data_IF_358690880353
#
_entry.id   IF_358690880353
#
_cell.length_a   1.000
_cell.length_b   1.000
_cell.length_c   1.000
_cell.angle_alpha   90.00
_cell.angle_beta   90.00
_cell.angle_gamma   90.00
#
_symmetry.space_group_name_H-M   'P 1'
#
loop_
_entity.id
_entity.type
_entity.pdbx_description
1 polymer ?
#
# COMPACT_ATOMS: atom_id res chain seq x y z
N UNK A 1 20.01 48.91 37.69
CA UNK A 1 20.51 48.18 38.75
C UNK A 1 20.72 46.30 37.83
N UNK A 2 22.18 46.33 37.60
CA UNK A 2 22.58 45.02 36.97
C UNK A 2 23.08 43.98 37.88
N UNK A 3 22.43 42.49 38.06
CA UNK A 3 22.48 41.29 38.87
C UNK A 3 23.35 40.66 37.79
N UNK A 4 24.26 39.64 38.04
CA UNK A 4 25.54 39.57 37.48
C UNK A 4 25.11 38.07 37.11
N UNK A 5 25.54 37.44 36.16
CA UNK A 5 25.11 36.11 35.57
C UNK A 5 26.09 34.96 35.97
N UNK A 6 25.79 34.26 36.59
CA UNK A 6 26.91 32.77 37.10
C UNK A 6 26.62 32.12 35.36
N UNK A 7 27.96 32.31 35.26
CA UNK A 7 28.99 30.99 34.19
C UNK A 7 29.19 29.47 35.40
N UNK A 8 28.44 28.35 34.54
CA UNK A 8 28.34 27.25 35.32
C UNK A 8 29.63 26.28 34.00
N UNK A 9 30.68 26.04 34.76
CA UNK A 9 31.71 25.55 34.54
C UNK A 9 31.69 23.86 34.26
N UNK A 10 31.45 23.06 33.13
CA UNK A 10 31.74 21.79 32.93
C UNK A 10 32.68 21.26 32.90
N UNK A 11 32.84 20.41 34.50
CA UNK A 11 34.11 19.53 34.27
C UNK A 11 34.15 18.32 33.63
N UNK A 12 35.28 18.42 32.61
CA UNK A 12 35.22 16.87 31.48
C UNK A 12 35.95 16.06 32.65
N UNK A 13 36.13 15.08 33.12
CA UNK A 13 36.86 13.94 33.76
C UNK A 13 37.17 13.10 32.60
N UNK A 14 38.41 12.38 32.50
CA UNK A 14 38.73 11.60 31.47
C UNK A 14 38.83 9.88 32.10
N UNK A 15 38.14 9.51 31.88
CA UNK A 15 37.80 7.41 32.04
C UNK A 15 39.08 7.03 31.28
N UNK A 16 40.17 7.01 32.31
CA UNK A 16 41.10 5.95 31.88
C UNK A 16 40.40 4.73 32.12
N UNK A 17 40.74 3.61 31.06
CA UNK A 17 40.62 2.03 30.87
C UNK A 17 41.90 1.42 31.40
N UNK A 18 42.17 0.89 32.05
CA UNK A 18 43.00 0.19 32.90
C UNK A 18 42.52 -1.10 31.83
N UNK A 19 43.44 -1.46 30.92
CA UNK A 19 43.54 -3.25 30.29
C UNK A 19 44.43 -4.08 30.99
N UNK A 20 43.41 -4.93 31.98
CA UNK A 20 43.90 -6.09 32.59
C UNK A 20 44.29 -7.51 31.61
N UNK A 21 46.09 -7.31 31.74
CA UNK A 21 46.78 -8.29 31.05
C UNK A 21 46.33 -9.63 31.45
N UNK A 22 45.49 -10.99 30.66
CA UNK A 22 45.25 -12.17 30.62
C UNK A 22 46.71 -12.80 29.82
N UNK A 23 47.55 -14.05 30.69
CA UNK A 23 48.82 -14.34 30.14
C UNK A 23 48.33 -15.26 28.69
N UNK A 24 49.16 -15.35 27.97
CA UNK A 24 49.33 -16.09 26.79
C UNK A 24 48.81 -17.61 26.59
N UNK A 25 48.45 -17.91 26.15
CA UNK A 25 48.41 -19.78 25.19
C UNK A 25 48.95 -19.76 23.92
N UNK A 26 50.09 -20.11 23.53
CA UNK A 26 50.70 -20.06 22.20
C UNK A 26 49.78 -20.95 21.35
N UNK A 27 48.75 -20.49 20.63
CA UNK A 27 48.24 -21.42 19.77
C UNK A 27 49.19 -20.93 18.27
N UNK A 28 49.88 -22.25 18.28
CA UNK A 28 50.52 -22.12 16.40
C UNK A 28 49.63 -22.10 15.30
N UNK A 29 49.62 -20.97 14.67
CA UNK A 29 48.95 -20.45 13.39
C UNK A 29 49.87 -21.51 12.53
N UNK A 30 50.10 -22.70 12.35
CA UNK A 30 50.19 -23.31 11.15
C UNK A 30 48.92 -22.45 9.80
N UNK A 31 49.85 -22.23 8.71
CA UNK A 31 49.24 -21.64 7.67
C UNK A 31 48.81 -22.85 6.88
N UNK A 32 47.78 -22.93 6.26
CA UNK A 32 47.37 -24.40 5.66
C UNK A 32 47.84 -24.18 3.71
N UNK A 33 48.93 -25.24 3.70
CA UNK A 33 49.26 -25.13 2.44
C UNK A 33 48.20 -25.21 1.40
N UNK A 34 48.39 -24.26 0.67
CA UNK A 34 47.76 -24.39 -0.77
C UNK A 34 47.88 -25.15 -1.84
N UNK A 35 46.90 -26.30 -1.47
CA UNK A 35 46.86 -27.40 -2.47
C UNK A 35 45.33 -28.33 -2.09
N UNK A 36 44.40 -27.71 -1.95
CA UNK A 36 43.27 -28.13 -1.29
C UNK A 36 42.21 -28.19 -2.92
N UNK A 37 42.30 -28.95 -3.59
CA UNK A 37 41.16 -28.83 -4.79
C UNK A 37 39.99 -27.81 -4.44
N UNK A 38 39.63 -27.36 -5.32
CA UNK A 38 38.23 -26.54 -5.01
C UNK A 38 37.12 -28.24 -5.17
N UNK A 39 36.66 -28.60 -4.07
CA UNK A 39 35.68 -29.41 -3.77
C UNK A 39 34.50 -29.22 -5.36
N UNK A 40 33.47 -30.14 -5.51
CA UNK A 40 32.60 -29.58 -6.80
C UNK A 40 32.09 -28.81 -6.33
N UNK A 41 30.91 -27.43 -6.98
CA UNK A 41 30.67 -26.92 -6.12
C UNK A 41 28.98 -27.42 -5.67
N UNK A 42 28.80 -27.15 -4.55
CA UNK A 42 27.75 -27.39 -3.93
C UNK A 42 26.39 -27.12 -4.72
N UNK A 43 25.81 -28.26 -4.99
CA UNK A 43 24.45 -28.47 -5.98
C UNK A 43 23.79 -27.79 -5.40
N UNK A 44 23.47 -26.66 -6.14
CA UNK A 44 22.26 -25.81 -6.25
C UNK A 44 21.15 -26.65 -5.70
N UNK A 45 20.05 -26.52 -4.68
CA UNK A 45 19.30 -27.42 -4.26
C UNK A 45 18.35 -26.47 -5.36
N UNK A 46 17.54 -27.20 -6.50
CA UNK A 46 16.91 -26.62 -7.03
C UNK A 46 15.80 -26.76 -5.98
N UNK A 47 15.56 -25.57 -5.23
CA UNK A 47 13.55 -25.74 -5.11
C UNK A 47 12.69 -25.86 -5.88
N UNK A 48 12.28 -26.78 -5.99
CA UNK A 48 11.07 -27.07 -6.65
C UNK A 48 10.24 -26.75 -6.27
N UNK A 49 9.45 -24.96 -6.58
CA UNK A 49 8.80 -24.44 -6.37
C UNK A 49 7.67 -25.33 -6.46
N UNK A 50 6.74 -25.50 -5.48
CA UNK A 50 5.21 -26.26 -5.20
C UNK A 50 4.58 -25.38 -5.94
N UNK A 51 3.30 -25.99 -6.17
CA UNK A 51 2.33 -25.69 -6.81
C UNK A 51 1.84 -24.20 -7.14
N UNK A 52 1.91 -23.78 -8.17
CA UNK A 52 1.20 -21.82 -7.72
C UNK A 52 0.17 -22.58 -6.82
N UNK A 53 -0.10 -20.99 -5.85
CA UNK A 53 -0.90 -20.87 -5.30
C UNK A 53 -1.89 -19.40 -5.26
N UNK A 54 -2.73 -19.66 -5.90
CA UNK A 54 -3.56 -18.23 -6.56
C UNK A 54 -3.81 -17.39 -5.20
N UNK A 55 -4.07 -15.88 -5.46
CA UNK A 55 -4.10 -14.87 -4.30
C UNK A 55 -5.14 -14.32 -5.06
N UNK A 56 -6.25 -13.63 -4.78
CA UNK A 56 -7.15 -13.32 -5.24
C UNK A 56 -7.34 -12.07 -4.53
N UNK A 57 -7.17 -10.73 -5.43
CA UNK A 57 -6.94 -9.14 -4.44
C UNK A 57 -7.65 -8.45 -5.39
N UNK A 58 -8.57 -7.82 -4.28
CA UNK A 58 -9.93 -6.66 -4.85
C UNK A 58 -9.02 -5.44 -3.95
N UNK A 59 -9.59 -4.44 -4.85
CA UNK A 59 -9.33 -2.78 -4.79
C UNK A 59 -10.73 -2.16 -4.72
N UNK A 60 -11.18 -1.16 -3.67
CA UNK A 60 -12.69 -1.31 -3.83
C UNK A 60 -12.69 0.38 -2.99
N UNK A 61 -12.92 1.28 -3.67
CA UNK A 61 -13.55 2.85 -3.13
C UNK A 61 -14.67 2.60 -3.04
N UNK A 62 -14.96 2.54 -1.70
CA UNK A 62 -16.43 2.26 -1.18
C UNK A 62 -17.62 3.96 -0.36
N UNK A 63 -16.74 4.51 -1.29
CA UNK A 63 -17.56 5.78 -0.78
C UNK A 63 -18.19 6.81 0.74
N UNK A 64 -17.01 6.89 1.11
CA UNK A 64 -17.27 7.47 2.59
C UNK A 64 -18.11 6.62 3.40
N UNK A 65 -17.25 5.51 3.82
CA UNK A 65 -18.11 4.90 4.61
C UNK A 65 -17.64 4.99 6.58
N UNK A 66 -18.45 6.08 6.56
CA UNK A 66 -18.68 6.99 8.21
C UNK A 66 -19.52 6.14 8.61
N UNK A 67 -19.30 6.30 10.32
CA UNK A 67 -19.93 5.83 11.13
C UNK A 67 -21.38 6.95 11.86
N UNK A 68 -21.49 6.38 13.01
CA UNK A 68 -22.97 6.92 13.36
C UNK A 68 -22.31 7.72 14.55
N UNK A 69 -21.20 7.67 15.32
CA UNK A 69 -20.46 8.69 16.23
C UNK A 69 -19.30 9.74 16.15
N UNK A 70 -18.82 9.89 17.22
CA UNK A 70 -18.03 11.37 17.27
C UNK A 70 -16.88 10.50 17.52
N UNK A 71 -16.01 9.56 17.06
CA UNK A 71 -15.04 9.19 17.37
C UNK A 71 -13.43 9.11 16.62
N UNK A 72 -13.77 10.06 16.01
CA UNK A 72 -12.35 10.27 14.89
C UNK A 72 -11.13 10.72 15.82
N UNK A 73 -10.26 10.47 15.87
CA UNK A 73 -8.46 10.73 16.68
C UNK A 73 -8.30 11.92 15.92
N UNK A 74 -8.12 11.63 14.34
CA UNK A 74 -7.69 13.12 13.69
C UNK A 74 -8.28 14.09 12.97
N UNK A 75 -9.77 13.87 13.17
CA UNK A 75 -10.62 15.39 13.20
C UNK A 75 -11.23 16.16 14.23
N UNK A 76 -11.01 17.54 14.25
CA UNK A 76 -11.87 18.19 15.49
C UNK A 76 -13.58 17.37 15.38
N UNK A 77 -13.92 16.98 16.22
CA UNK A 77 -15.34 16.06 16.49
C UNK A 77 -16.72 17.72 15.76
N UNK A 78 -16.45 18.73 15.87
CA UNK A 78 -16.98 19.49 15.14
C UNK A 78 -17.60 19.56 13.47
N UNK A 79 -16.02 18.80 13.41
CA UNK A 79 -16.06 18.82 11.62
C UNK A 79 -16.29 17.39 11.36
N UNK A 80 -16.73 16.29 12.47
CA UNK A 80 -16.60 15.13 12.03
C UNK A 80 -17.99 14.83 10.76
N UNK A 81 -17.96 13.97 10.19
CA UNK A 81 -19.25 13.31 9.63
C UNK A 81 -19.87 12.28 10.11
N UNK A 82 -21.24 12.55 10.32
CA UNK A 82 -21.84 11.52 11.19
C UNK A 82 -23.23 11.21 10.48
N UNK A 83 -23.41 9.78 10.26
CA UNK A 83 -24.49 9.23 9.59
C UNK A 83 -25.29 8.85 10.59
N UNK A 84 -26.53 8.49 10.13
CA UNK A 84 -27.66 8.07 10.76
C UNK A 84 -26.99 6.50 11.41
N UNK A 85 -27.71 5.78 12.38
CA UNK A 85 -27.36 4.48 12.68
C UNK A 85 -27.78 3.81 11.71
N UNK A 86 -28.94 3.71 10.40
CA UNK A 86 -29.70 2.91 10.17
C UNK A 86 -28.92 3.29 8.90
N UNK A 87 -28.42 4.22 8.38
CA UNK A 87 -27.69 4.34 7.15
C UNK A 87 -26.19 4.12 7.48
N UNK A 88 -25.57 4.08 8.15
CA UNK A 88 -24.61 2.97 8.57
C UNK A 88 -24.29 1.53 8.71
N UNK A 89 -25.67 1.02 9.19
CA UNK A 89 -26.16 -0.33 9.53
C UNK A 89 -26.25 -0.26 7.89
N UNK A 90 -26.72 0.17 7.25
CA UNK A 90 -27.27 -0.26 5.75
C UNK A 90 -25.98 -0.68 5.10
N UNK A 91 -25.23 0.73 4.43
CA UNK A 91 -24.00 0.98 4.16
C UNK A 91 -23.01 0.06 4.76
N UNK A 92 -22.79 -0.54 5.89
CA UNK A 92 -21.74 -1.98 6.57
C UNK A 92 -22.58 -3.06 5.86
N UNK A 93 -23.68 -2.89 5.63
CA UNK A 93 -24.49 -4.38 5.18
C UNK A 93 -24.14 -4.78 3.51
N UNK A 94 -24.38 -3.57 3.14
CA UNK A 94 -24.17 -3.53 1.24
C UNK A 94 -22.77 -3.46 0.93
N UNK A 95 -21.86 -3.27 1.70
CA UNK A 95 -20.06 -3.45 1.42
C UNK A 95 -19.70 -4.76 1.82
N UNK A 96 -20.68 -5.36 3.13
CA UNK A 96 -20.33 -6.76 3.04
C UNK A 96 -20.31 -7.78 2.26
N UNK A 97 -21.93 -7.38 1.57
CA UNK A 97 -22.49 -8.48 0.61
C UNK A 97 -21.75 -8.42 -0.51
N UNK A 98 -21.34 -7.63 -0.78
CA UNK A 98 -20.34 -7.57 -2.43
C UNK A 98 -18.92 -8.26 -1.93
N UNK A 99 -18.22 -7.73 -0.85
CA UNK A 99 -17.16 -8.26 -0.33
C UNK A 99 -16.89 -9.73 -0.27
N UNK A 100 -18.25 -10.55 0.77
CA UNK A 100 -18.61 -12.06 0.57
C UNK A 100 -19.32 -12.91 -1.06
N UNK A 101 -19.44 -12.04 -1.91
CA UNK A 101 -20.10 -12.19 -3.81
C UNK A 101 -18.93 -12.85 -4.16
N UNK A 102 -17.76 -11.59 -3.66
CA UNK A 102 -16.58 -11.94 -4.79
C UNK A 102 -15.35 -12.64 -4.31
N UNK A 103 -15.62 -12.66 -2.72
CA UNK A 103 -14.74 -13.57 -1.86
C UNK A 103 -12.96 -13.99 -2.08
N UNK A 104 -12.71 -12.15 -2.11
CA UNK A 104 -11.11 -12.18 -2.79
C UNK A 104 -10.38 -12.55 -1.29
N UNK A 105 -9.03 -13.32 -1.51
CA UNK A 105 -8.52 -13.47 -0.09
C UNK A 105 -7.91 -11.99 0.65
N UNK A 106 -7.83 -11.10 -0.58
CA UNK A 106 -6.84 -9.65 0.28
C UNK A 106 -7.80 -9.10 -0.30
N UNK A 107 -8.41 -7.33 0.39
CA UNK A 107 -8.95 -6.53 -0.16
C UNK A 107 -8.63 -5.25 0.79
N UNK A 108 -8.61 -3.89 -0.63
CA UNK A 108 -7.78 -3.15 0.12
C UNK A 108 -9.17 -2.01 -0.58
N UNK A 109 -9.85 -1.38 0.58
CA UNK A 109 -10.84 -0.46 0.53
C UNK A 109 -10.34 1.14 0.65
N UNK A 110 -10.98 2.28 0.05
CA UNK A 110 -10.47 3.76 0.43
C UNK A 110 -11.81 3.99 1.15
N UNK A 111 -12.08 5.62 1.36
CA UNK A 111 -12.90 5.97 1.83
C UNK A 111 -13.57 4.98 3.12
N UNK A 112 -12.49 4.11 3.63
CA UNK A 112 -13.04 4.31 5.59
C UNK A 112 -12.57 5.40 6.23
N UNK A 113 -13.88 5.48 7.31
CA UNK A 113 -13.01 6.61 8.49
C UNK A 113 -12.36 5.92 9.57
N UNK A 114 -12.27 5.03 10.05
CA UNK A 114 -11.64 4.59 11.13
C UNK A 114 -11.31 2.80 11.10
N UNK A 115 -10.68 3.11 12.59
CA UNK A 115 -10.73 1.24 12.55
C UNK A 115 -11.58 0.66 12.93
N UNK A 116 -12.65 1.52 13.64
CA UNK A 116 -13.47 1.01 14.57
C UNK A 116 -14.48 0.44 13.11
N UNK A 117 -14.75 1.34 12.63
CA UNK A 117 -15.87 1.28 11.21
C UNK A 117 -14.99 -0.12 10.86
N UNK A 118 -13.70 -0.26 10.32
CA UNK A 118 -13.36 -2.08 9.58
C UNK A 118 -13.60 -3.34 10.51
N UNK A 119 -13.22 -2.42 11.89
CA UNK A 119 -13.86 -3.67 13.09
C UNK A 119 -14.90 -4.27 12.74
N UNK A 120 -16.13 -3.39 12.77
CA UNK A 120 -17.47 -3.67 12.47
C UNK A 120 -17.86 -3.97 11.11
N UNK A 121 -16.77 -3.85 10.08
CA UNK A 121 -17.51 -4.70 8.73
C UNK A 121 -16.54 -5.79 8.82
N UNK A 122 -15.54 -6.40 9.77
CA UNK A 122 -15.15 -7.41 9.93
C UNK A 122 -15.91 -8.19 10.63
N UNK A 123 -16.80 -7.74 11.63
CA UNK A 123 -17.76 -8.68 12.16
C UNK A 123 -18.43 -9.03 11.84
N UNK A 124 -19.00 -8.87 9.83
CA UNK A 124 -19.81 -9.45 8.87
C UNK A 124 -19.33 -10.37 8.10
N UNK A 125 -17.68 -9.80 8.04
CA UNK A 125 -16.61 -11.03 7.15
C UNK A 125 -15.87 -11.71 7.87
N UNK A 126 -16.20 -12.51 8.55
CA UNK A 126 -15.13 -13.62 9.93
C UNK A 126 -14.35 -14.28 9.05
N UNK A 127 -14.35 -14.40 7.43
CA UNK A 127 -12.72 -15.26 7.09
C UNK A 127 -11.94 -13.91 6.82
N UNK A 128 -12.35 -12.99 7.26
CA UNK A 128 -10.88 -11.90 7.20
C UNK A 128 -10.45 -11.64 8.72
N UNK A 129 -9.35 -12.09 9.30
CA UNK A 129 -9.24 -12.34 10.85
C UNK A 129 -8.29 -11.28 10.75
N UNK A 130 -7.14 -10.80 9.33
CA UNK A 130 -6.00 -9.82 9.69
C UNK A 130 -6.60 -8.36 9.06
N UNK A 131 -7.29 -7.36 9.51
CA UNK A 131 -7.22 -5.93 9.58
C UNK A 131 -6.84 -4.93 9.77
N UNK A 132 -6.25 -3.66 9.31
CA UNK A 132 -5.06 -2.59 9.30
C UNK A 132 -6.19 -1.54 8.52
N UNK A 133 -6.20 -0.60 9.24
CA UNK A 133 -6.30 1.30 8.53
C UNK A 133 -4.98 1.69 8.49
N UNK A 134 -4.38 2.63 7.44
CA UNK A 134 -3.54 3.59 7.27
C UNK A 134 -4.40 5.10 7.46
N UNK A 135 -3.94 5.68 8.57
CA UNK A 135 -4.66 7.08 8.67
C UNK A 135 -3.71 8.08 8.02
N UNK A 136 -4.40 8.53 6.95
CA UNK A 136 -3.89 9.96 5.96
C UNK A 136 -4.00 11.27 6.28
N UNK A 137 -4.02 12.24 5.71
CA UNK A 137 -4.27 13.58 5.73
C UNK A 137 -4.91 14.13 5.40
N UNK A 138 -6.51 13.28 4.95
CA UNK A 138 -7.81 13.99 4.36
C UNK A 138 -8.35 14.54 5.28
N UNK A 139 -8.85 16.10 4.98
CA UNK A 139 -9.37 16.56 6.39
C UNK A 139 -10.56 16.36 6.37
N UNK A 140 -11.62 14.83 5.69
CA UNK A 140 -12.69 14.35 6.00
C UNK A 140 -12.59 12.85 7.06
N UNK A 141 -11.24 13.16 7.41
CA UNK A 141 -11.11 11.68 7.96
C UNK A 141 -11.04 9.99 7.67
N UNK A 142 -10.95 10.46 6.03
CA UNK A 142 -11.04 9.06 5.28
C UNK A 142 -9.44 8.28 4.73
N UNK A 143 -9.79 7.21 5.05
CA UNK A 143 -8.68 6.07 4.91
C UNK A 143 -8.61 5.05 3.87
N UNK A 144 -7.15 4.38 4.27
CA UNK A 144 -7.34 3.17 3.04
C UNK A 144 -7.16 2.05 4.25
N UNK A 145 -7.56 1.29 4.09
CA UNK A 145 -7.91 -0.02 4.88
C UNK A 145 -7.60 -1.42 4.00
N UNK A 146 -7.53 -2.46 4.54
CA UNK A 146 -7.22 -3.94 4.44
C UNK A 146 -7.88 -4.47 5.35
N UNK A 147 -8.50 -5.82 4.60
CA UNK A 147 -8.73 -7.06 4.59
C UNK A 147 -8.07 -8.35 4.50
N UNK A 148 -8.03 -8.99 5.19
CA UNK A 148 -7.14 -10.29 4.50
C UNK A 148 -7.66 -11.65 5.34
N UNK A 149 -7.70 -12.64 4.63
CA UNK A 149 -7.83 -14.29 5.08
C UNK A 149 -6.43 -14.31 5.28
N UNK A 150 -5.79 -14.18 4.93
CA UNK A 150 -4.05 -14.68 4.53
C UNK A 150 -3.28 -13.62 5.71
N UNK A 151 -2.61 -13.77 6.80
CA UNK A 151 -1.48 -13.67 7.14
C UNK A 151 -0.80 -12.61 6.50
N UNK A 152 -0.93 -10.58 7.35
CA UNK A 152 -0.19 -9.88 6.79
C UNK A 152 0.91 -9.28 7.77
N UNK A 153 1.77 -8.74 7.08
CA UNK A 153 2.36 -7.31 7.67
C UNK A 153 2.29 -6.06 7.28
N UNK A 154 1.99 -5.14 7.65
CA UNK A 154 1.85 -3.76 7.08
C UNK A 154 3.06 -3.04 7.56
N UNK A 155 3.77 -2.28 6.29
CA UNK A 155 4.65 -1.51 6.75
C UNK A 155 5.07 -0.38 7.11
N UNK A 156 5.61 0.62 6.63
CA UNK A 156 5.99 2.05 7.37
C UNK A 156 4.73 2.89 6.98
N UNK A 157 4.21 3.77 7.82
CA UNK A 157 3.06 5.00 6.82
C UNK A 157 4.10 6.35 6.31
N UNK A 158 3.90 6.49 5.56
CA UNK A 158 4.05 7.67 4.11
C UNK A 158 3.03 8.75 4.60
N UNK A 159 2.80 8.87 5.31
CA UNK A 159 1.21 10.48 5.40
C UNK A 159 2.39 11.46 5.69
N UNK A 160 3.92 11.56 6.53
CA UNK A 160 4.39 12.35 7.16
C UNK A 160 5.26 12.87 5.87
N UNK A 161 5.44 12.19 4.69
CA UNK A 161 6.62 12.32 4.23
C UNK A 161 6.30 13.56 3.16
N UNK A 162 7.34 14.40 3.00
CA UNK A 162 7.33 15.36 2.02
C UNK A 162 7.83 15.16 0.83
N UNK A 163 6.92 15.49 -0.65
CA UNK A 163 7.59 15.23 -1.76
C UNK A 163 7.30 16.64 -2.43
N UNK A 164 7.75 16.17 -3.49
CA UNK A 164 7.66 17.33 -5.00
C UNK A 164 7.07 17.06 -6.04
N UNK A 165 6.97 17.20 -7.29
CA UNK A 165 6.40 16.76 -8.47
C UNK A 165 7.66 17.35 -9.23
N UNK A 166 8.12 16.43 -10.40
CA UNK A 166 9.28 16.62 -11.30
C UNK A 166 8.67 17.87 -12.04
N UNK A 167 7.20 17.98 -12.43
CA UNK A 167 6.44 18.97 -13.33
C UNK A 167 6.53 20.34 -12.53
N UNK A 168 6.75 20.37 -11.20
CA UNK A 168 6.64 21.75 -10.32
C UNK A 168 7.22 21.56 -8.82
N UNK A 169 8.69 21.64 -9.34
CA UNK A 169 9.43 21.31 -8.10
C UNK A 169 9.62 22.85 -6.47
N UNK A 170 8.79 23.49 -6.92
CA UNK A 170 8.58 24.83 -6.46
C UNK A 170 7.40 24.78 -4.98
N UNK A 171 6.45 23.60 -4.91
CA UNK A 171 5.63 23.13 -4.35
C UNK A 171 6.23 21.79 -3.88
N UNK A 172 5.62 21.79 -2.51
CA UNK A 172 5.80 20.56 -1.58
C UNK A 172 4.36 20.20 -1.46
N UNK A 173 4.23 19.07 -1.51
CA UNK A 173 3.29 18.14 -1.05
C UNK A 173 3.73 17.07 -0.02
N UNK A 174 2.25 16.37 0.40
CA UNK A 174 1.89 15.18 1.25
C UNK A 174 1.19 14.33 0.47
N UNK A 175 1.08 13.41 0.89
CA UNK A 175 -0.14 12.07 0.68
C UNK A 175 -1.23 13.06 0.92
N UNK A 176 -2.69 12.79 0.28
CA UNK A 176 -3.57 13.08 0.51
C UNK A 176 -4.38 12.03 1.24
N UNK A 177 -4.01 11.02 1.18
CA UNK A 177 -4.50 9.78 2.30
C UNK A 177 -2.76 9.42 2.25
N UNK A 178 -2.71 8.35 3.12
CA UNK A 178 -1.58 7.50 3.45
C UNK A 178 -1.00 6.69 1.80
N UNK A 179 -0.13 5.72 1.96
CA UNK A 179 -0.13 4.34 1.42
C UNK A 179 -0.04 3.27 2.19
N UNK A 180 -1.40 2.77 1.99
CA UNK A 180 -1.33 1.43 2.64
C UNK A 180 -0.18 0.59 2.16
N UNK A 181 0.90 0.39 2.93
CA UNK A 181 1.77 -0.93 2.23
C UNK A 181 1.76 -1.91 3.08
N UNK A 182 1.32 -3.34 2.15
CA UNK A 182 1.09 -4.62 2.63
C UNK A 182 1.47 -5.81 2.06
N UNK A 183 2.33 -6.29 3.15
CA UNK A 183 3.14 -7.40 2.61
C UNK A 183 2.50 -9.09 2.86
N UNK A 184 2.51 -10.40 1.55
CA UNK A 184 1.98 -11.19 1.79
C UNK A 184 3.41 -12.06 1.72
N UNK A 185 3.42 -13.25 2.10
CA UNK A 185 4.76 -14.02 1.94
C UNK A 185 3.97 -15.25 1.99
N UNK A 186 3.46 -15.89 0.46
CA UNK A 186 3.17 -17.52 0.07
C UNK A 186 4.07 -18.08 -0.36
N UNK A 187 4.11 -19.39 0.14
CA UNK A 187 5.28 -20.21 -0.74
C UNK A 187 6.71 -19.25 -0.90
N UNK A 188 6.95 -18.91 -0.37
CA UNK A 188 8.31 -17.88 -0.65
C UNK A 188 8.27 -17.21 -1.10
N UNK A 189 7.03 -16.58 -2.07
CA UNK A 189 7.03 -15.47 -3.18
C UNK A 189 6.33 -14.59 -1.99
N UNK A 190 7.12 -13.26 -1.94
CA UNK A 190 6.71 -12.21 -1.43
C UNK A 190 5.98 -11.00 -2.61
N UNK A 191 4.34 -10.85 -1.90
CA UNK A 191 3.66 -10.15 -2.57
C UNK A 191 3.74 -8.44 -1.49
N UNK A 192 3.98 -7.21 -2.45
CA UNK A 192 3.59 -6.52 -1.51
C UNK A 192 2.64 -5.07 -2.44
N UNK A 193 1.96 -5.22 -1.60
CA UNK A 193 0.39 -3.98 -2.42
C UNK A 193 0.72 -3.16 -2.10
N UNK A 194 0.50 -1.67 -2.42
CA UNK A 194 0.36 -0.49 -2.09
C UNK A 194 -0.94 -0.16 -2.75
N UNK A 195 -1.86 -0.07 -1.41
CA UNK A 195 -3.19 0.93 -1.86
C UNK A 195 -2.50 2.41 -1.11
N UNK A 196 -3.37 2.73 -2.52
CA UNK A 196 -3.79 4.24 -2.72
C UNK A 196 -4.96 4.77 -2.61
N UNK A 197 -5.46 5.95 -2.38
CA UNK A 197 -6.67 6.82 -2.98
C UNK A 197 -5.87 7.80 -3.18
N UNK A 198 -5.31 8.85 -4.45
CA UNK A 198 -4.40 9.83 -5.01
C UNK A 198 -5.52 10.94 -4.82
N UNK A 199 -5.33 12.30 -4.42
CA UNK A 199 -6.17 13.57 -4.51
C UNK A 199 -7.15 13.77 -5.76
N UNK A 200 -8.07 13.80 -5.27
CA UNK A 200 -9.48 13.81 -6.19
C UNK A 200 -9.25 15.21 -7.28
N UNK A 201 -9.84 14.71 -8.20
CA UNK A 201 -9.70 15.99 -9.72
C UNK A 201 -11.20 16.67 -8.68
N UNK A 202 -10.51 17.95 -9.03
CA UNK A 202 -11.30 18.74 -8.50
C UNK A 202 -11.36 20.28 -8.97
N UNK A 203 -10.69 19.75 -10.32
CA UNK A 203 -10.69 21.16 -11.20
C UNK A 203 -8.93 21.95 -10.84
N UNK A 204 -9.11 21.83 -9.70
CA UNK A 204 -7.56 22.81 -9.42
C UNK A 204 -5.96 22.42 -10.10
N UNK A 205 -6.13 23.14 -10.75
CA UNK A 205 -4.33 22.67 -11.19
C UNK A 205 -3.28 22.42 -10.01
N UNK A 206 -3.28 22.64 -9.00
CA UNK A 206 -2.35 22.48 -7.73
C UNK A 206 -2.87 21.09 -7.10
N UNK A 207 -4.11 20.19 -7.95
CA UNK A 207 -4.66 19.11 -7.21
C UNK A 207 -4.58 18.19 -8.46
N UNK A 208 -4.16 18.63 -9.83
CA UNK A 208 -3.15 18.16 -10.53
C UNK A 208 -1.45 17.64 -10.65
N UNK A 209 -1.07 18.37 -10.13
CA UNK A 209 0.22 18.26 -10.06
C UNK A 209 0.20 17.48 -8.73
N UNK A 210 0.03 18.03 -7.15
CA UNK A 210 -0.06 17.06 -6.66
C UNK A 210 -0.25 15.54 -6.90
N UNK A 211 -1.26 15.26 -7.63
CA UNK A 211 -1.51 14.00 -8.33
C UNK A 211 -0.41 13.03 -9.00
N UNK A 212 0.26 13.98 -9.34
CA UNK A 212 1.57 13.41 -10.11
C UNK A 212 3.03 13.42 -9.17
N UNK A 213 2.78 14.20 -8.44
CA UNK A 213 3.83 14.15 -7.49
C UNK A 213 2.97 13.12 -6.19
N UNK A 214 2.46 12.65 -5.81
CA UNK A 214 1.75 11.06 -5.40
C UNK A 214 2.04 10.22 -6.11
N UNK A 215 2.01 10.16 -7.42
CA UNK A 215 2.51 8.75 -8.53
C UNK A 215 3.72 8.55 -8.19
N UNK A 216 4.61 9.86 -8.49
CA UNK A 216 5.81 9.72 -8.73
C UNK A 216 6.64 9.36 -6.78
N UNK A 217 6.24 9.48 -6.24
CA UNK A 217 6.43 9.27 -4.54
C UNK A 217 6.12 7.80 -4.48
N UNK A 218 5.00 7.45 -4.89
CA UNK A 218 4.90 5.79 -4.44
C UNK A 218 5.17 5.13 -5.83
N UNK A 219 5.79 5.34 -6.44
CA UNK A 219 6.35 4.79 -7.11
C UNK A 219 8.28 4.47 -6.83
N UNK A 220 8.31 5.66 -6.04
CA UNK A 220 10.16 5.61 -5.48
C UNK A 220 9.51 4.73 -4.12
N UNK A 221 8.59 4.61 -3.38
CA UNK A 221 8.21 3.75 -2.36
C UNK A 221 8.42 2.32 -3.15
N UNK A 222 7.82 1.83 -4.17
CA UNK A 222 8.05 0.53 -4.79
C UNK A 222 8.99 0.25 -5.13
N UNK A 223 10.15 1.42 -5.68
CA UNK A 223 11.10 1.06 -6.26
C UNK A 223 11.62 0.58 -5.01
N UNK A 224 11.90 0.95 -3.84
CA UNK A 224 12.71 0.95 -2.39
C UNK A 224 12.68 -0.30 -2.01
N UNK A 225 11.26 -0.67 -2.00
CA UNK A 225 10.90 -2.14 -1.66
C UNK A 225 11.42 -3.47 -2.68
N UNK A 226 11.71 -2.61 -4.03
CA UNK A 226 12.26 -3.85 -4.89
C UNK A 226 13.73 -3.66 -4.58
N UNK A 227 14.54 -2.85 -4.80
CA UNK A 227 15.72 -2.47 -3.97
C UNK A 227 15.84 -3.56 -2.43
N UNK A 228 15.29 -3.48 -1.41
CA UNK A 228 14.97 -4.34 -0.59
C UNK A 228 14.80 -6.03 -1.00
N UNK A 229 14.37 -6.11 -1.51
CA UNK A 229 13.60 -7.44 -2.16
C UNK A 229 13.78 -7.60 -3.40
N UNK A 230 14.75 -8.51 -4.44
CA UNK A 230 14.67 -8.27 -6.06
C UNK A 230 13.84 -8.61 -6.26
N UNK A 231 13.31 -10.01 -5.31
CA UNK A 231 12.49 -10.67 -5.87
C UNK A 231 10.70 -10.57 -5.67
N UNK A 232 10.27 -9.59 -5.18
CA UNK A 232 9.53 -9.04 -4.58
C UNK A 232 8.64 -8.64 -5.76
N UNK A 233 7.07 -9.05 -6.06
CA UNK A 233 5.95 -8.99 -7.21
C UNK A 233 5.35 -7.49 -6.31
N UNK A 234 5.30 -6.66 -6.95
CA UNK A 234 4.53 -5.14 -6.75
C UNK A 234 3.53 -4.63 -7.13
N UNK A 235 2.37 -4.77 -6.81
CA UNK A 235 1.27 -4.01 -6.81
C UNK A 235 0.81 -2.84 -6.31
N UNK A 236 0.62 -1.79 -7.17
CA UNK A 236 0.25 -0.78 -6.40
C UNK A 236 -1.23 -0.67 -7.35
N UNK A 237 -2.32 -0.14 -5.69
CA UNK A 237 -3.78 -0.66 -6.25
C UNK A 237 -4.77 0.32 -5.86
N UNK A 238 -6.29 0.35 -6.27
CA UNK A 238 -6.47 1.48 -5.58
C UNK A 238 -7.38 2.70 -6.68
N UNK A 239 -7.44 3.92 -5.92
CA UNK A 239 -8.26 5.32 -6.56
C UNK A 239 -6.98 6.12 -7.01
N UNK A 240 -6.72 6.11 -8.32
CA UNK A 240 -5.78 6.92 -8.69
C UNK A 240 -6.64 8.50 -8.87
N UNK A 241 -7.80 8.81 -9.02
CA UNK A 241 -8.61 9.40 -8.96
C UNK A 241 -8.13 10.40 -10.59
N UNK A 242 -7.22 9.47 -11.80
CA UNK A 242 -6.75 9.65 -13.23
C UNK A 242 -6.82 8.75 -14.15
N UNK A 243 -7.38 9.14 -15.14
CA UNK A 243 -7.51 8.06 -16.32
C UNK A 243 -6.08 7.18 -16.37
N UNK A 244 -6.10 6.05 -17.01
CA UNK A 244 -4.84 5.69 -17.54
C UNK A 244 -3.87 6.32 -18.30
N UNK A 245 -4.25 7.09 -19.19
CA UNK A 245 -3.23 7.87 -20.80
C UNK A 245 -3.18 9.47 -19.84
N UNK A 246 -3.54 9.50 -18.45
CA UNK A 246 -3.23 11.11 -17.75
C UNK A 246 -1.65 10.79 -17.26
N UNK A 247 -1.23 12.31 -16.92
CA UNK A 247 -0.01 12.11 -16.68
C UNK A 247 0.32 11.98 -14.81
N UNK A 248 -0.26 11.92 -14.06
CA UNK A 248 0.26 11.09 -12.96
C UNK A 248 0.18 9.71 -13.01
N UNK A 249 -0.75 9.19 -13.92
CA UNK A 249 -0.62 7.53 -14.53
C UNK A 249 0.93 6.87 -15.09
N UNK A 250 1.07 7.86 -16.38
CA UNK A 250 2.38 7.76 -16.87
C UNK A 250 3.71 8.19 -15.48
N UNK A 251 3.50 9.40 -14.50
CA UNK A 251 4.40 8.94 -13.89
C UNK A 251 4.40 7.99 -13.09
N UNK A 252 3.62 7.56 -12.72
CA UNK A 252 3.38 5.93 -12.03
C UNK A 252 4.04 5.08 -12.69
N UNK A 253 3.81 4.93 -13.82
CA UNK A 253 4.31 3.86 -14.81
C UNK A 253 5.63 3.92 -15.13
N UNK A 254 6.17 5.06 -15.13
CA UNK A 254 7.81 5.05 -15.21
C UNK A 254 8.19 4.61 -16.67
N UNK A 255 9.87 3.87 -16.41
CA UNK A 255 10.10 3.58 -17.49
C UNK A 255 11.12 1.99 -16.96
N UNK A 256 11.07 1.34 -18.46
CA UNK A 256 12.04 0.12 -17.85
C UNK A 256 13.10 0.38 -17.63
N UNK A 257 13.87 -0.81 -16.31
CA UNK A 257 13.05 -2.17 -16.04
C UNK A 257 12.41 -1.82 -15.07
N UNK A 258 11.77 -0.83 -14.56
CA UNK A 258 10.45 -0.83 -13.42
C UNK A 258 9.59 -0.37 -14.02
N UNK A 259 8.61 -1.04 -15.00
CA UNK A 259 7.17 0.03 -15.96
C UNK A 259 6.23 -0.95 -14.75
N UNK A 260 5.66 -0.28 -14.21
CA UNK A 260 4.08 -0.43 -13.80
C UNK A 260 3.20 -0.64 -15.03
N UNK A 261 2.85 -1.57 -15.30
CA UNK A 261 1.49 -1.98 -16.52
C UNK A 261 0.24 -2.19 -15.91
N UNK A 262 -1.20 -1.59 -16.46
CA UNK A 262 -2.35 -1.70 -15.78
C UNK A 262 -2.48 -3.54 -16.09
N UNK A 263 -3.70 -3.81 -15.02
CA UNK A 263 -3.65 -5.13 -15.29
C UNK A 263 -4.80 -5.18 -15.84
N UNK A 264 -6.28 -3.83 -16.13
CA UNK A 264 -7.60 -3.81 -16.68
C UNK A 264 -6.76 -3.66 -18.17
N UNK A 265 -6.07 -3.39 -18.80
CA UNK A 265 -5.68 -3.39 -19.94
C UNK A 265 -5.96 -4.25 -20.90
N UNK A 266 -6.28 -5.66 -20.63
CA UNK A 266 -6.55 -6.78 -21.43
C UNK A 266 -8.49 -6.66 -21.23
N UNK A 267 -9.15 -6.00 -20.46
CA UNK A 267 -10.40 -5.98 -20.71
C UNK A 267 -10.89 -5.25 -21.97
N UNK A 268 -12.54 -5.69 -22.17
CA UNK A 268 -12.75 -5.16 -23.69
C UNK A 268 -13.38 -3.60 -22.90
N UNK A 269 -12.90 -2.49 -24.04
CA UNK A 269 -13.45 -1.48 -23.59
C UNK A 269 -14.43 -0.90 -23.30
N UNK A 270 -15.61 -1.89 -23.53
CA UNK A 270 -17.33 -1.36 -23.16
C UNK A 270 -17.01 -2.13 -21.29
N UNK A 271 -16.26 -2.66 -20.68
CA UNK A 271 -16.19 -3.00 -19.13
C UNK A 271 -15.21 -2.43 -18.43
N UNK A 272 -14.09 -1.72 -19.07
CA UNK A 272 -13.24 -1.20 -18.60
C UNK A 272 -13.38 0.69 -18.36
N UNK A 273 -14.00 0.58 -17.41
CA UNK A 273 -14.83 1.34 -16.48
C UNK A 273 -15.06 1.31 -14.96
N UNK A 274 -14.35 2.26 -13.70
CA UNK A 274 -14.63 1.89 -12.41
C UNK A 274 -15.31 2.88 -11.87
N UNK A 275 -16.08 4.18 -12.29
CA UNK A 275 -16.71 5.19 -11.68
C UNK A 275 -17.28 5.85 -13.34
N UNK A 276 -18.67 6.30 -12.64
CA UNK A 276 -19.09 7.39 -13.51
C UNK A 276 -19.00 8.64 -13.14
N UNK A 277 -17.98 8.95 -13.37
CA UNK A 277 -17.81 10.73 -13.60
C UNK A 277 -18.35 11.79 -14.26
N UNK A 278 -19.05 12.98 -14.03
CA UNK A 278 -19.43 13.89 -14.90
C UNK A 278 -20.57 13.02 -15.99
N UNK A 279 -21.41 12.09 -15.44
CA UNK A 279 -21.88 11.24 -16.73
C UNK A 279 -20.83 10.40 -17.50
N UNK A 280 -19.85 10.10 -17.58
CA UNK A 280 -18.98 9.85 -18.50
C UNK A 280 -18.32 8.47 -17.80
N UNK A 281 -18.28 7.40 -18.15
CA UNK A 281 -17.10 6.03 -17.58
C UNK A 281 -15.72 6.64 -17.51
N UNK A 282 -15.11 6.11 -16.83
CA UNK A 282 -13.94 6.75 -16.01
C UNK A 282 -13.46 5.09 -15.77
N UNK A 283 -12.12 5.25 -15.89
CA UNK A 283 -11.44 3.69 -15.23
C UNK A 283 -10.33 4.46 -14.07
N UNK A 284 -11.04 4.68 -12.98
CA UNK A 284 -9.98 5.69 -11.74
C UNK A 284 -9.39 4.94 -10.81
N UNK A 285 -10.15 3.35 -11.04
CA UNK A 285 -9.42 2.41 -10.16
C UNK A 285 -8.62 1.30 -11.02
N UNK A 286 -7.51 0.75 -10.26
CA UNK A 286 -7.08 -0.63 -11.13
C UNK A 286 -5.94 -0.94 -10.35
N UNK A 287 -5.07 -2.05 -10.77
CA UNK A 287 -4.19 -2.76 -10.21
C UNK A 287 -2.93 -2.52 -11.00
N UNK A 288 -1.92 -1.67 -10.85
CA UNK A 288 -0.59 -1.50 -11.33
C UNK A 288 0.72 -2.32 -10.73
N UNK A 289 0.81 -3.36 -12.17
CA UNK A 289 1.57 -4.41 -11.71
C UNK A 289 2.98 -3.64 -12.12
N UNK A 290 4.27 -4.45 -11.32
CA UNK A 290 5.63 -4.39 -12.09
C UNK A 290 5.92 -5.54 -12.49
N UNK A 291 7.11 -5.82 -13.68
CA UNK A 291 7.10 -6.40 -14.15
C UNK A 291 6.98 -8.06 -13.37
N UNK A 292 7.15 -8.34 -12.06
CA UNK A 292 7.21 -9.89 -11.53
C UNK A 292 5.66 -9.73 -11.56
N UNK A 293 4.66 -9.03 -10.48
CA UNK A 293 3.58 -8.91 -10.53
C UNK A 293 2.71 -9.58 -12.10
N UNK A 294 2.77 -8.73 -12.86
CA UNK A 294 2.76 -8.86 -13.88
C UNK A 294 2.62 -10.52 -14.48
N UNK A 295 4.29 -10.86 -14.46
CA UNK A 295 4.47 -12.30 -14.94
C UNK A 295 3.79 -13.59 -13.94
N UNK A 296 3.24 -12.81 -12.71
CA UNK A 296 2.51 -13.75 -11.85
C UNK A 296 0.99 -13.47 -12.08
N UNK A 297 0.11 -12.40 -12.61
CA UNK A 297 -0.76 -12.76 -13.18
C UNK A 297 -1.95 -13.35 -13.84
N UNK A 298 -3.00 -13.87 -13.17
CA UNK A 298 -3.82 -14.82 -14.32
C UNK A 298 -4.73 -13.19 -15.35
N UNK A 299 -4.41 -13.31 -16.16
CA UNK A 299 -4.90 -12.28 -17.07
C UNK A 299 -6.46 -12.80 -17.12
N UNK A 300 -6.53 -13.78 -16.95
CA UNK A 300 -8.20 -14.59 -17.32
C UNK A 300 -9.12 -14.27 -15.67
N UNK A 301 -8.58 -13.60 -14.93
CA UNK A 301 -8.88 -13.58 -13.26
C UNK A 301 -9.35 -11.84 -13.33
N UNK A 302 -8.85 -11.41 -14.37
CA UNK A 302 -9.41 -9.63 -14.15
C UNK A 302 -10.42 -9.39 -14.43
N UNK A 303 -11.02 -8.26 -13.65
CA UNK A 303 -12.45 -8.25 -13.57
C UNK A 303 -12.99 -6.65 -13.19
N UNK A 304 -13.78 -5.98 -13.51
CA UNK A 304 -14.49 -5.25 -13.15
C UNK A 304 -15.79 -5.73 -12.88
N UNK A 305 -15.98 -5.02 -11.10
CA UNK A 305 -17.55 -5.82 -11.16
C UNK A 305 -18.54 -4.68 -11.36
N UNK A 306 -19.03 -4.76 -12.13
CA UNK A 306 -20.43 -3.95 -12.44
C UNK A 306 -21.80 -4.65 -12.57
N UNK A 307 -22.21 -4.66 -11.04
CA UNK A 307 -23.94 -5.26 -10.76
C UNK A 307 -24.89 -3.97 -10.10
N UNK A 308 -25.84 -4.33 -9.59
CA UNK A 308 -26.72 -3.70 -8.94
C UNK A 308 -26.45 -3.26 -7.18
N UNK A 309 -25.89 -4.58 -6.76
CA UNK A 309 -25.25 -4.82 -5.35
C UNK A 309 -23.89 -4.08 -5.07
N UNK A 310 -23.05 -3.73 -6.14
CA UNK A 310 -22.08 -2.72 -6.15
C UNK A 310 -22.82 -1.26 -6.15
N UNK A 311 -23.46 -1.14 -7.19
CA UNK A 311 -23.69 0.54 -7.09
C UNK A 311 -24.89 0.75 -6.39
N UNK A 312 -25.75 -0.17 -5.48
CA UNK A 312 -26.12 0.45 -3.93
C UNK A 312 -25.13 0.59 -2.79
N UNK A 313 -23.93 0.02 -3.33
CA UNK A 313 -22.37 0.61 -1.84
C UNK A 313 -21.99 0.94 -2.21
N UNK A 314 -22.00 1.80 -3.46
CA UNK A 314 -20.65 2.75 -4.02
C UNK A 314 -20.83 3.66 -5.17
N UNK A 315 -20.41 4.38 -5.63
CA UNK A 315 -20.44 4.97 -7.31
C UNK A 315 -19.27 4.25 -7.79
N UNK A 316 -18.10 3.68 -7.29
CA UNK A 316 -17.08 3.01 -8.04
C UNK A 316 -17.30 1.63 -8.14
N UNK A 317 -16.72 0.63 -8.75
CA UNK A 317 -16.60 -0.37 -9.39
C UNK A 317 -15.41 -1.32 -8.35
N UNK A 318 -15.51 -2.61 -7.69
CA UNK A 318 -14.68 -3.10 -7.43
C UNK A 318 -13.40 -3.95 -8.63
N UNK A 319 -12.49 -3.63 -8.64
CA UNK A 319 -11.15 -4.37 -9.61
C UNK A 319 -10.61 -5.55 -8.66
N UNK A 320 -10.57 -6.54 -9.33
CA UNK A 320 -9.82 -7.84 -8.61
C UNK A 320 -9.53 -8.72 -10.32
N UNK A 321 -8.13 -8.96 -8.99
CA UNK A 321 -7.47 -9.77 -10.34
C UNK A 321 -6.40 -10.50 -9.35
N UNK A 322 -6.41 -11.95 -9.69
CA UNK A 322 -5.61 -13.10 -9.34
C UNK A 322 -4.14 -13.23 -9.81
N UNK A 323 -3.32 -13.12 -8.67
CA UNK A 323 -2.10 -13.98 -8.54
C UNK A 323 -1.87 -15.28 -8.11
N UNK A 324 -1.02 -15.74 -9.09
CA UNK A 324 -0.41 -17.33 -9.06
C UNK A 324 1.00 -16.96 -8.55
N UNK A 325 0.84 -17.24 -7.26
CA UNK A 325 2.30 -17.28 -6.25
C UNK A 325 3.05 -18.23 -6.09
N UNK A 326 4.22 -18.58 -6.61
CA UNK A 326 5.37 -19.64 -6.77
C UNK A 326 7.05 -19.56 -6.78
#
# INVERSE_FOLDING_TARGET
>A
MLGPMRRIAALLLPLCWVVAGCPGTDQDFSVPTKDAEPGPPDAAVDFEAGPPVPVTVMTWNVKNLYNDKRDSLEIAQADETIVSASEYKAKLAAVAAVIAAVKPDVVVLQEVENQVVLDDLGTKLAAYPHRSISQGNDPRGIDIAVLSELPVQIGPSHKGEYFKASTDPTQTFKFARDVLEVHLNVNGRHLALLGVHFKAEDGDPKSAVKRIAEAEQTRKIATGISFGNSSAAIVVLGDFNSTPDSDPMKALAGNAPFLFSSATETLATADRYSVTFGGNPQLYDDHRCDPIAKGLLDIASVTIVHDAAVNAASDHDPVVATYQLH
#
